data_IF_328039567752
#
_entry.id   IF_328039567752
#
_cell.length_a   1.000
_cell.length_b   1.000
_cell.length_c   1.000
_cell.angle_alpha   90.00
_cell.angle_beta   90.00
_cell.angle_gamma   90.00
#
_symmetry.space_group_name_H-M   'P 1'
#
loop_
_entity.id
_entity.type
_entity.pdbx_description
1 polymer ?
#
# COMPACT_ATOMS: atom_id res chain seq x y z
N UNK A 1 12.28 30.14 60.56
CA UNK A 1 11.96 31.12 58.92
C UNK A 1 12.39 30.85 58.11
N UNK A 2 12.64 29.83 57.51
CA UNK A 2 11.34 29.21 56.85
C UNK A 2 11.27 29.56 55.30
N UNK A 3 11.79 29.93 54.58
CA UNK A 3 11.48 29.67 52.77
C UNK A 3 12.36 28.48 52.43
N UNK A 4 11.46 27.36 52.19
CA UNK A 4 11.98 26.41 50.85
C UNK A 4 11.49 26.99 49.54
N UNK A 5 12.61 27.18 48.94
CA UNK A 5 11.96 27.49 47.42
C UNK A 5 11.32 25.81 46.45
N UNK A 6 9.97 25.74 45.70
CA UNK A 6 9.62 24.72 45.12
C UNK A 6 10.06 24.05 44.57
N UNK A 7 10.36 23.32 44.07
CA UNK A 7 10.76 22.46 42.98
C UNK A 7 10.42 22.62 41.63
N UNK A 8 11.02 22.99 40.44
CA UNK A 8 10.48 23.50 39.12
C UNK A 8 10.26 22.38 38.35
N UNK A 9 8.72 22.09 37.59
CA UNK A 9 8.57 21.44 37.06
C UNK A 9 9.37 20.67 36.24
N UNK A 10 8.82 19.11 36.16
CA UNK A 10 9.38 17.90 35.39
C UNK A 10 9.44 18.43 33.95
N UNK A 11 10.31 19.47 32.87
CA UNK A 11 10.02 19.15 31.46
C UNK A 11 9.98 17.58 31.00
N UNK A 12 9.32 17.20 30.41
CA UNK A 12 8.75 16.15 30.03
C UNK A 12 9.01 16.04 28.63
N UNK A 13 10.49 16.12 28.64
CA UNK A 13 11.50 16.02 27.28
C UNK A 13 10.84 15.10 26.48
N UNK A 14 10.20 15.33 25.60
CA UNK A 14 9.78 14.83 24.36
C UNK A 14 10.68 13.56 23.89
N UNK A 15 10.86 12.97 24.18
CA UNK A 15 11.87 11.91 23.70
C UNK A 15 11.87 11.67 21.71
N UNK A 16 12.19 12.53 20.88
CA UNK A 16 12.32 12.51 19.50
C UNK A 16 12.87 11.22 19.30
N UNK A 17 11.97 9.77 19.13
CA UNK A 17 12.91 9.23 19.08
C UNK A 17 13.44 8.90 17.58
N UNK A 18 14.58 9.05 17.50
CA UNK A 18 14.79 9.02 16.31
C UNK A 18 14.93 7.38 15.10
N UNK A 19 13.99 7.11 14.89
CA UNK A 19 13.73 6.22 14.00
C UNK A 19 14.69 6.33 13.03
N UNK A 20 15.58 5.64 13.16
CA UNK A 20 16.48 5.80 11.30
C UNK A 20 15.32 5.23 10.13
N UNK A 21 14.48 5.48 9.70
CA UNK A 21 13.04 4.77 8.97
C UNK A 21 13.74 5.43 7.55
N UNK A 22 14.71 4.70 7.02
CA UNK A 22 14.38 5.11 5.53
C UNK A 22 13.51 3.69 4.82
N UNK A 23 12.06 4.12 5.15
CA UNK A 23 11.09 3.47 4.11
C UNK A 23 12.07 3.55 2.81
N UNK A 24 12.04 2.17 1.95
CA UNK A 24 12.55 2.41 0.76
C UNK A 24 11.49 2.91 -0.07
N UNK A 25 12.30 3.57 -1.43
CA UNK A 25 10.92 4.06 -2.34
C UNK A 25 10.73 3.22 -2.96
N UNK A 26 9.57 3.09 -3.60
CA UNK A 26 8.75 2.32 -4.41
C UNK A 26 9.39 2.35 -5.58
N UNK A 27 9.86 0.73 -5.79
CA UNK A 27 10.42 -0.10 -7.19
C UNK A 27 9.16 0.16 -8.20
N UNK A 28 9.31 0.77 -8.77
CA UNK A 28 8.20 1.70 -10.14
C UNK A 28 8.29 0.29 -11.43
N UNK A 29 9.66 -0.16 -11.36
CA UNK A 29 10.17 -0.93 -12.69
C UNK A 29 10.24 -2.46 -11.87
N UNK A 30 9.15 -2.53 -11.51
CA UNK A 30 9.50 -3.68 -10.36
C UNK A 30 8.48 -5.01 -11.76
N UNK A 31 9.10 -6.10 -11.85
CA UNK A 31 8.19 -7.24 -12.46
C UNK A 31 6.98 -7.66 -12.24
N UNK A 32 6.57 -7.03 -10.60
CA UNK A 32 5.32 -7.55 -10.13
C UNK A 32 5.02 -6.69 -9.51
N UNK A 33 4.52 -4.78 -10.27
CA UNK A 33 4.01 -3.55 -9.50
C UNK A 33 3.08 -3.97 -8.66
N UNK A 34 2.11 -5.27 -8.40
CA UNK A 34 0.84 -5.50 -7.38
C UNK A 34 1.63 -5.72 -6.68
N UNK A 35 2.35 -7.01 -6.12
CA UNK A 35 3.13 -7.49 -4.98
C UNK A 35 3.38 -6.35 -4.47
N UNK A 36 4.28 -5.57 -5.49
CA UNK A 36 5.42 -4.55 -4.38
C UNK A 36 4.68 -3.62 -4.22
N UNK A 37 3.52 -3.02 -5.06
CA UNK A 37 2.75 -2.46 -3.99
C UNK A 37 1.93 -2.65 -2.66
N UNK A 38 1.74 -3.72 -2.51
CA UNK A 38 1.22 -4.50 -1.44
C UNK A 38 1.69 -4.48 0.02
N UNK A 39 3.10 -4.68 -0.82
CA UNK A 39 4.23 -5.20 0.05
C UNK A 39 4.85 -3.63 0.99
N UNK A 40 4.66 -2.87 -0.07
CA UNK A 40 5.21 -1.20 0.35
C UNK A 40 4.35 -0.33 0.79
N UNK A 41 3.01 -0.63 -0.12
CA UNK A 41 1.72 0.21 0.73
C UNK A 41 1.43 -0.43 2.63
N UNK A 42 1.48 -1.66 3.02
CA UNK A 42 1.50 -1.90 4.15
C UNK A 42 2.87 -1.79 4.98
N UNK A 43 3.90 -1.59 4.54
CA UNK A 43 5.04 -0.67 5.30
C UNK A 43 5.10 0.73 5.04
N UNK A 44 4.01 1.00 4.28
CA UNK A 44 4.47 2.64 4.54
C UNK A 44 3.19 2.70 5.72
N UNK A 45 1.67 2.20 5.78
CA UNK A 45 1.33 2.11 7.11
C UNK A 45 1.66 2.20 8.51
N UNK A 46 2.67 0.87 8.41
CA UNK A 46 3.51 0.42 10.18
C UNK A 46 4.29 1.77 10.40
N UNK A 47 4.86 2.38 9.29
CA UNK A 47 5.28 3.56 9.16
C UNK A 47 4.74 4.96 9.95
N UNK A 48 3.72 4.77 9.53
CA UNK A 48 2.40 5.86 10.13
C UNK A 48 1.97 5.50 11.64
N UNK A 49 1.94 4.60 11.72
CA UNK A 49 1.51 4.30 13.05
C UNK A 49 2.64 4.39 13.87
N UNK A 50 3.96 3.54 13.64
CA UNK A 50 5.01 3.64 14.47
C UNK A 50 5.66 4.88 14.60
N UNK A 51 5.21 5.88 13.67
CA UNK A 51 5.96 7.91 13.97
C UNK A 51 5.03 8.37 14.84
N UNK A 52 3.52 7.78 15.07
CA UNK A 52 2.49 8.71 15.59
C UNK A 52 1.60 9.96 14.69
N UNK A 53 2.33 9.49 12.99
CA UNK A 53 2.03 10.45 12.16
C UNK A 53 0.33 9.83 11.35
N UNK A 54 -0.11 8.79 12.04
CA UNK A 54 -2.05 8.44 12.16
C UNK A 54 -2.86 9.18 12.21
N UNK A 55 -2.60 9.91 13.73
CA UNK A 55 -3.77 11.16 13.85
C UNK A 55 -3.17 12.57 12.90
N UNK A 56 -1.93 12.83 12.36
CA UNK A 56 -2.20 14.04 11.97
C UNK A 56 -2.74 14.07 10.21
N UNK A 57 -3.32 15.59 9.97
CA UNK A 57 -3.79 15.94 8.84
C UNK A 57 -3.70 14.82 7.81
N UNK A 58 -4.94 14.42 6.99
CA UNK A 58 -4.72 13.83 5.75
C UNK A 58 -3.77 14.75 4.70
N UNK A 59 -3.64 15.84 4.20
CA UNK A 59 -2.84 16.95 3.73
C UNK A 59 -1.31 16.35 3.77
N UNK A 60 -0.80 16.49 5.22
CA UNK A 60 0.20 15.54 5.74
C UNK A 60 0.91 14.71 4.94
N UNK A 61 -0.25 13.40 5.23
CA UNK A 61 -0.20 11.93 5.11
C UNK A 61 0.10 11.89 3.47
N UNK A 62 -0.69 12.59 2.69
CA UNK A 62 -0.86 12.46 1.29
C UNK A 62 0.89 12.89 0.96
N UNK A 63 1.17 14.43 1.48
CA UNK A 63 2.35 14.95 1.25
C UNK A 63 3.63 13.66 1.23
N UNK A 64 3.79 13.21 2.34
CA UNK A 64 4.77 11.97 3.10
C UNK A 64 4.54 10.74 2.14
N UNK A 65 3.40 10.19 1.29
CA UNK A 65 2.81 9.18 0.64
C UNK A 65 4.14 9.67 -0.98
N UNK A 66 3.27 10.73 -0.69
CA UNK A 66 4.21 11.09 -2.38
C UNK A 66 5.70 11.75 -2.28
N UNK A 67 6.35 12.03 -1.25
CA UNK A 67 7.34 12.13 -0.90
C UNK A 67 8.29 10.94 -0.91
N UNK A 68 7.79 9.63 -0.27
CA UNK A 68 8.59 8.59 0.10
C UNK A 68 8.42 7.42 -1.52
N UNK A 69 7.56 8.12 -2.05
CA UNK A 69 7.36 7.39 -2.98
C UNK A 69 8.34 7.85 -4.75
N UNK A 70 9.06 8.99 -4.83
CA UNK A 70 9.83 9.91 -4.97
C UNK A 70 9.09 10.52 -6.01
N UNK A 71 9.90 11.59 -7.42
CA UNK A 71 9.12 11.88 -8.51
C UNK A 71 8.38 11.41 -9.67
N UNK A 72 8.54 9.94 -9.86
CA UNK A 72 7.19 9.37 -10.99
C UNK A 72 6.31 9.10 -9.99
N UNK A 73 5.78 8.95 -8.77
CA UNK A 73 4.71 8.74 -8.40
C UNK A 73 3.71 10.56 -8.48
N UNK A 74 4.82 11.57 -8.35
CA UNK A 74 3.89 12.97 -8.53
C UNK A 74 3.54 12.68 -9.78
N UNK A 75 4.30 12.46 -11.17
CA UNK A 75 3.92 12.45 -12.12
C UNK A 75 2.57 11.35 -12.12
N UNK A 76 2.49 10.51 -11.73
CA UNK A 76 0.86 9.50 -11.50
C UNK A 76 0.05 10.25 -10.89
N UNK A 77 0.37 10.89 -9.84
CA UNK A 77 -0.71 11.83 -9.02
C UNK A 77 -1.03 13.29 -10.19
N UNK A 78 -0.01 13.87 -10.70
CA UNK A 78 -0.87 14.96 -11.35
C UNK A 78 -2.03 13.84 -12.57
N UNK A 79 -1.54 12.89 -13.06
CA UNK A 79 -2.40 11.97 -14.07
C UNK A 79 -4.17 12.39 -13.59
N UNK A 80 -4.02 12.28 -12.20
CA UNK A 80 -5.11 12.23 -11.52
C UNK A 80 -6.61 13.12 -11.51
N UNK A 81 -5.45 14.51 -11.92
CA UNK A 81 -6.54 15.75 -11.74
C UNK A 81 -6.86 16.10 -10.75
N UNK A 82 -6.04 15.51 -8.98
CA UNK A 82 -6.70 16.35 -8.29
C UNK A 82 -5.81 17.02 -7.10
N UNK A 83 -5.97 17.48 -6.10
CA UNK A 83 -5.76 18.74 -5.45
C UNK A 83 -5.21 18.09 -4.30
N UNK A 84 -4.05 18.39 -3.85
CA UNK A 84 -3.27 17.82 -2.54
C UNK A 84 -4.19 18.30 -0.87
N UNK A 85 -4.82 19.77 -1.17
CA UNK A 85 -5.57 19.88 -0.08
C UNK A 85 -6.77 19.90 0.06
N UNK A 86 -7.23 18.89 -0.86
CA UNK A 86 -8.79 18.27 -0.90
C UNK A 86 -8.59 16.69 -1.15
N UNK A 87 -7.61 16.25 -1.85
CA UNK A 87 -7.43 14.44 -1.19
C UNK A 87 -7.52 13.83 -0.34
N UNK A 88 -8.77 13.14 0.27
CA UNK A 88 -8.31 12.27 1.08
C UNK A 88 -7.21 11.01 0.92
N UNK A 89 -6.65 10.88 1.90
CA UNK A 89 -5.11 9.65 2.26
C UNK A 89 -6.20 8.43 1.84
N UNK A 90 -7.36 7.68 2.35
CA UNK A 90 -7.69 6.28 1.86
C UNK A 90 -8.05 6.34 0.20
N UNK A 91 -8.97 7.52 -0.34
CA UNK A 91 -9.12 7.90 -1.44
C UNK A 91 -7.72 7.84 -2.19
N UNK A 92 -6.68 8.61 -2.01
CA UNK A 92 -5.86 8.64 -2.81
C UNK A 92 -5.33 6.88 -3.27
N UNK A 93 -4.34 6.59 -1.76
CA UNK A 93 -4.41 4.92 -1.64
C UNK A 93 -4.81 4.30 -2.57
N UNK A 94 -6.23 4.20 -2.88
CA UNK A 94 -7.11 3.41 -3.14
C UNK A 94 -6.73 3.49 -4.96
N UNK A 95 -6.75 4.46 -5.54
CA UNK A 95 -6.29 5.19 -6.96
C UNK A 95 -4.98 4.91 -6.91
N UNK A 96 -3.97 5.14 -6.49
CA UNK A 96 -2.62 4.37 -6.48
C UNK A 96 -2.84 2.85 -6.27
N UNK A 97 -3.78 1.75 -5.84
CA UNK A 97 -4.05 0.40 -5.76
C UNK A 97 -4.60 0.68 -6.95
N UNK A 98 -5.67 0.93 -7.62
CA UNK A 98 -6.56 0.79 -8.94
C UNK A 98 -5.62 1.29 -10.18
N UNK A 99 -4.79 1.89 -10.04
CA UNK A 99 -3.24 2.09 -11.16
C UNK A 99 -2.02 0.98 -11.34
N UNK A 100 -1.90 0.74 -9.88
CA UNK A 100 -1.10 -0.23 -10.18
C UNK A 100 -1.27 -1.60 -10.16
N UNK A 101 -2.44 -1.77 -9.72
CA UNK A 101 -3.33 -3.15 -9.79
C UNK A 101 -4.68 -2.91 -10.75
N UNK A 102 -4.16 -2.57 -11.91
CA UNK A 102 -5.13 -2.68 -13.31
C UNK A 102 -6.19 -3.67 -12.47
N UNK A 103 -7.39 -3.07 -12.54
CA UNK A 103 -8.57 -4.76 -12.37
C UNK A 103 -8.16 -5.37 -13.19
N UNK A 104 -7.89 -6.83 -12.86
CA UNK A 104 -7.93 -8.51 -13.83
C UNK A 104 -9.27 -8.28 -14.58
N UNK A 105 -8.54 -8.04 -16.35
CA UNK A 105 -10.25 -8.30 -16.95
C UNK A 105 -10.83 -9.72 -16.94
N UNK A 106 -11.99 -9.62 -17.17
CA UNK A 106 -12.42 -11.13 -16.82
C UNK A 106 -11.89 -11.97 -18.22
N UNK A 107 -12.02 -11.09 -19.02
CA UNK A 107 -11.59 -11.97 -20.50
C UNK A 107 -10.30 -12.47 -20.49
N UNK A 108 -9.09 -11.68 -19.86
CA UNK A 108 -7.75 -12.09 -19.57
C UNK A 108 -7.58 -13.44 -18.72
N UNK A 109 -8.52 -13.90 -17.64
CA UNK A 109 -8.50 -14.52 -16.66
C UNK A 109 -9.48 -15.67 -17.24
N UNK A 110 -10.05 -15.55 -17.98
CA UNK A 110 -10.82 -16.85 -18.71
C UNK A 110 -10.23 -17.11 -19.83
N UNK A 111 -9.40 -16.24 -20.65
CA UNK A 111 -8.84 -16.78 -21.64
C UNK A 111 -7.95 -17.91 -21.04
N UNK A 112 -7.06 -17.13 -19.98
CA UNK A 112 -5.76 -18.42 -19.03
C UNK A 112 -6.82 -19.24 -18.53
N UNK A 113 -7.42 -19.16 -18.27
CA UNK A 113 -8.48 -20.80 -17.69
C UNK A 113 -8.42 -21.36 -18.46
N UNK A 114 -9.45 -21.12 -19.67
CA UNK A 114 -9.27 -21.82 -20.94
C UNK A 114 -8.01 -22.69 -21.63
N UNK A 115 -7.36 -21.92 -21.67
CA UNK A 115 -5.95 -22.16 -21.71
C UNK A 115 -4.96 -22.93 -21.33
N UNK A 116 -5.33 -23.05 -19.88
CA UNK A 116 -4.72 -23.87 -19.42
C UNK A 116 -4.80 -25.58 -18.99
N UNK A 117 -3.65 -25.89 -19.57
CA UNK A 117 -2.89 -27.58 -20.21
C UNK A 117 -2.16 -27.84 -18.23
N UNK A 118 -2.80 -29.17 -18.35
CA UNK A 118 -2.16 -29.71 -17.07
C UNK A 118 -0.42 -29.89 -17.29
N UNK A 119 0.32 -30.39 -18.40
CA UNK A 119 1.30 -29.94 -19.34
C UNK A 119 2.32 -31.24 -17.52
N UNK A 120 3.30 -30.71 -17.80
CA UNK A 120 4.09 -32.04 -16.38
C UNK A 120 3.65 -31.62 -14.83
N UNK A 121 2.80 -31.09 -14.58
CA UNK A 121 2.14 -30.65 -13.73
C UNK A 121 1.46 -32.12 -12.56
N UNK A 122 1.60 -32.13 -11.84
CA UNK A 122 0.72 -33.30 -10.97
C UNK A 122 -1.01 -33.04 -11.07
N UNK A 123 -1.71 -33.87 -10.95
CA UNK A 123 -3.00 -33.73 -10.86
C UNK A 123 -3.67 -33.06 -9.88
N UNK A 124 -2.58 -32.95 -8.79
CA UNK A 124 -3.35 -32.44 -7.35
C UNK A 124 -3.13 -30.58 -7.77
N UNK A 125 -2.07 -30.27 -8.91
CA UNK A 125 -1.32 -28.93 -8.99
C UNK A 125 -1.96 -28.30 -10.00
N UNK A 126 -2.71 -29.24 -10.75
CA UNK A 126 -3.40 -28.88 -12.02
C UNK A 126 -5.22 -28.56 -11.44
N UNK A 127 -5.66 -29.49 -10.34
CA UNK A 127 -6.75 -29.25 -10.36
C UNK A 127 -6.92 -28.15 -8.66
N UNK A 128 -6.27 -27.60 -8.31
CA UNK A 128 -5.71 -26.49 -7.66
C UNK A 128 -5.53 -25.19 -8.04
N UNK A 129 -4.88 -24.98 -8.78
CA UNK A 129 -4.83 -23.86 -10.27
C UNK A 129 -5.79 -24.22 -11.14
N UNK A 130 -6.63 -24.49 -11.66
CA UNK A 130 -8.14 -24.75 -11.74
C UNK A 130 -9.13 -24.39 -10.96
N UNK A 131 -9.24 -24.56 -9.52
CA UNK A 131 -10.41 -24.36 -8.67
C UNK A 131 -9.73 -22.51 -8.62
N UNK A 132 -8.34 -22.31 -8.40
CA UNK A 132 -8.73 -21.04 -8.08
C UNK A 132 -8.58 -19.94 -9.33
N UNK A 133 -8.54 -20.60 -10.02
CA UNK A 133 -8.21 -20.17 -11.65
C UNK A 133 -10.13 -19.78 -11.84
N UNK A 134 -11.28 -20.31 -11.54
CA UNK A 134 -12.10 -20.89 -11.51
C UNK A 134 -12.75 -19.50 -10.12
N UNK A 135 -12.77 -19.33 -9.30
CA UNK A 135 -12.57 -18.72 -8.18
C UNK A 135 -12.34 -16.90 -8.53
N UNK A 136 -10.90 -16.72 -9.46
CA UNK A 136 -10.44 -15.56 -9.84
C UNK A 136 -11.47 -14.85 -11.14
N UNK A 137 -12.02 -15.86 -11.83
CA UNK A 137 -13.17 -15.88 -13.03
C UNK A 137 -14.37 -15.65 -12.42
N UNK A 138 -14.83 -15.73 -11.43
CA UNK A 138 -16.05 -15.73 -10.84
C UNK A 138 -17.02 -16.85 -11.23
N UNK A 139 -16.59 -17.66 -12.12
CA UNK A 139 -16.96 -19.17 -12.59
C UNK A 139 -17.73 -19.80 -11.19
N UNK A 140 -18.81 -19.80 -11.07
CA UNK A 140 -19.17 -21.20 -10.41
C UNK A 140 -19.66 -22.28 -10.89
N UNK A 141 -19.01 -23.42 -10.73
CA UNK A 141 -19.28 -25.04 -10.70
C UNK A 141 -20.74 -25.20 -10.28
N UNK A 142 -21.76 -24.89 -11.15
CA UNK A 142 -22.98 -25.05 -11.01
C UNK A 142 -23.45 -26.75 -11.06
N UNK A 143 -23.50 -27.55 -9.83
CA UNK A 143 -23.80 -29.00 -9.89
C UNK A 143 -25.15 -28.95 -10.50
#
# INVERSE_FOLDING_TARGET
MGITDPPAGTQKESKRLTYSSQLEKLNLAALNLPQEWERWSLNFKIFLLATGLNEESDTRKVSMLLHHMGPEAVQIFQSFKLELNTVKFDDLVKRFTDHFIPKKSLCILRHKFFTSKQGQMSITEYTTNLTLGCTNCSYIFSQ
#
